data_IF_072500293958
#
_entry.id   IF_072500293958
#
_cell.length_a   1.000
_cell.length_b   1.000
_cell.length_c   1.000
_cell.angle_alpha   90.00
_cell.angle_beta   90.00
_cell.angle_gamma   90.00
#
_symmetry.space_group_name_H-M   'P 1'
#
loop_
_entity.id
_entity.type
_entity.pdbx_description
1 polymer ?
#
# COMPACT_ATOMS: atom_id res chain seq x y z
N UNK A 1 4.57 6.02 -32.13
CA UNK A 1 4.52 6.27 -33.39
C UNK A 1 5.51 7.63 -34.07
N UNK A 2 6.40 7.30 -33.91
CA UNK A 2 7.52 7.66 -34.46
C UNK A 2 7.68 9.34 -33.91
N UNK A 3 7.54 9.45 -32.55
CA UNK A 3 7.52 10.99 -31.84
C UNK A 3 6.04 11.49 -31.75
N UNK A 4 5.21 10.95 -33.12
CA UNK A 4 3.77 11.40 -33.03
C UNK A 4 3.06 10.58 -31.87
N UNK A 5 1.81 11.31 -30.93
CA UNK A 5 0.84 10.98 -30.50
C UNK A 5 -0.31 10.31 -31.31
N UNK A 6 -1.09 9.14 -31.13
CA UNK A 6 -2.46 8.41 -31.79
C UNK A 6 -3.39 8.67 -30.57
N UNK A 7 -4.69 9.32 -30.88
CA UNK A 7 -5.45 9.57 -29.91
C UNK A 7 -6.07 8.55 -30.77
N UNK A 8 -7.35 8.00 -29.90
CA UNK A 8 -8.54 6.81 -30.70
C UNK A 8 -9.58 7.26 -29.79
N UNK A 9 -10.74 6.98 -30.42
CA UNK A 9 -11.78 6.80 -29.45
C UNK A 9 -13.14 5.59 -30.26
N UNK A 10 -13.33 4.82 -29.35
CA UNK A 10 -14.41 3.93 -29.66
C UNK A 10 -15.27 4.14 -30.44
N UNK A 11 -16.22 4.98 -29.72
CA UNK A 11 -17.70 5.99 -30.47
C UNK A 11 -17.20 6.61 -31.61
N UNK A 12 -17.53 5.99 -32.66
CA UNK A 12 -17.52 6.82 -34.20
C UNK A 12 -16.44 6.23 -34.64
N UNK A 13 -15.10 5.43 -33.93
CA UNK A 13 -13.94 4.50 -34.67
C UNK A 13 -13.05 5.99 -34.76
N UNK A 14 -12.91 6.96 -34.40
CA UNK A 14 -12.57 8.04 -34.35
C UNK A 14 -10.99 7.75 -34.04
N UNK A 15 -10.18 8.47 -35.28
CA UNK A 15 -8.66 7.72 -35.17
C UNK A 15 -7.81 9.29 -35.47
N UNK A 16 -6.79 10.27 -35.19
CA UNK A 16 -6.07 11.48 -35.17
C UNK A 16 -4.43 11.08 -34.68
N UNK A 17 -4.20 11.39 -35.70
CA UNK A 17 -2.70 11.42 -35.63
C UNK A 17 -1.95 12.51 -35.61
N UNK A 18 -1.09 13.50 -34.38
CA UNK A 18 -1.06 14.14 -33.36
C UNK A 18 0.57 14.35 -33.71
N UNK A 19 0.85 15.41 -34.29
CA UNK A 19 1.97 15.91 -34.48
C UNK A 19 2.48 17.53 -33.73
N UNK A 20 3.69 17.55 -32.67
CA UNK A 20 3.96 18.41 -32.09
C UNK A 20 2.78 19.14 -31.41
N UNK A 21 2.08 18.06 -30.77
CA UNK A 21 0.46 18.55 -29.73
C UNK A 21 1.65 18.60 -28.41
N UNK A 22 1.12 19.21 -27.84
CA UNK A 22 1.90 19.69 -26.59
C UNK A 22 0.82 19.33 -25.31
N UNK A 23 -0.13 19.69 -25.03
CA UNK A 23 -1.30 19.12 -24.99
C UNK A 23 -2.51 18.74 -25.09
N UNK A 24 -3.27 17.87 -24.32
CA UNK A 24 -4.87 17.22 -25.23
C UNK A 24 -5.47 17.18 -23.56
N UNK A 25 -6.87 17.56 -24.09
CA UNK A 25 -7.54 17.98 -23.30
C UNK A 25 -8.78 16.85 -23.76
N UNK A 26 -9.56 16.40 -23.17
CA UNK A 26 -10.68 15.38 -23.11
C UNK A 26 -11.44 15.43 -22.36
N UNK A 27 -13.00 15.72 -22.94
CA UNK A 27 -14.35 15.73 -22.32
C UNK A 27 -14.94 14.61 -21.90
N UNK A 28 -15.20 13.91 -21.39
CA UNK A 28 -15.92 12.35 -20.88
C UNK A 28 -17.16 12.79 -21.25
N UNK A 29 -18.01 13.66 -20.53
CA UNK A 29 -19.34 14.01 -21.39
C UNK A 29 -20.30 12.84 -20.66
N UNK A 30 -20.55 12.72 -19.48
CA UNK A 30 -21.64 11.75 -18.91
C UNK A 30 -21.76 10.35 -19.72
N UNK A 31 -21.71 9.19 -18.61
CA UNK A 31 -21.83 7.87 -19.20
C UNK A 31 -21.35 6.77 -18.22
N UNK A 32 -20.26 6.04 -18.86
CA UNK A 32 -19.34 5.11 -17.63
C UNK A 32 -18.09 5.45 -18.85
N UNK A 33 -17.02 6.46 -18.87
CA UNK A 33 -15.74 5.86 -19.67
C UNK A 33 -14.29 5.77 -19.09
N UNK A 34 -13.81 5.20 -20.20
CA UNK A 34 -12.65 4.82 -19.97
C UNK A 34 -11.58 5.06 -20.77
N UNK A 35 -11.03 6.10 -19.74
CA UNK A 35 -9.90 6.82 -20.74
C UNK A 35 -8.25 6.09 -20.29
N UNK A 36 -7.65 5.94 -21.30
CA UNK A 36 -6.39 5.43 -20.88
C UNK A 36 -5.40 6.21 -21.88
N UNK A 37 -4.56 6.88 -21.10
CA UNK A 37 -3.39 7.47 -21.29
C UNK A 37 -2.01 6.86 -21.12
N UNK A 38 -1.54 6.06 -22.37
CA UNK A 38 -0.34 5.21 -22.42
C UNK A 38 0.84 6.08 -22.24
N UNK A 39 2.32 5.45 -22.49
CA UNK A 39 3.19 5.98 -22.34
C UNK A 39 3.62 7.05 -23.17
N UNK A 40 3.58 8.39 -23.60
CA UNK A 40 3.89 9.23 -24.62
C UNK A 40 5.39 9.43 -24.52
N UNK A 41 6.42 8.99 -24.27
CA UNK A 41 7.67 9.11 -24.16
C UNK A 41 8.12 8.96 -25.73
N UNK A 42 9.52 10.34 -25.69
CA UNK A 42 9.29 10.82 -27.12
C UNK A 42 8.46 11.46 -27.79
N UNK A 43 7.36 12.11 -27.68
CA UNK A 43 6.11 12.71 -28.13
C UNK A 43 6.48 13.79 -27.49
N UNK A 44 5.94 14.78 -28.11
CA UNK A 44 5.92 16.65 -27.39
C UNK A 44 4.98 16.85 -26.26
N UNK A 45 3.62 15.78 -26.27
CA UNK A 45 3.28 16.14 -25.11
C UNK A 45 3.68 16.12 -23.46
N UNK A 46 3.47 17.36 -22.99
CA UNK A 46 3.36 17.80 -22.12
C UNK A 46 2.47 17.48 -20.64
N UNK A 47 1.54 17.21 -21.15
CA UNK A 47 -0.05 17.23 -20.21
C UNK A 47 -1.25 16.97 -20.84
N UNK A 48 -1.49 15.54 -20.34
CA UNK A 48 -2.96 15.16 -20.64
C UNK A 48 -3.94 15.58 -19.17
N UNK A 49 -4.69 16.29 -20.33
CA UNK A 49 -6.25 16.65 -18.83
C UNK A 49 -7.72 15.96 -19.31
N UNK A 50 -8.15 15.10 -18.30
CA UNK A 50 -9.02 14.18 -18.58
C UNK A 50 -10.49 15.43 -17.94
N UNK A 51 -11.36 15.51 -18.26
CA UNK A 51 -12.23 16.15 -17.81
C UNK A 51 -13.38 15.22 -17.75
N UNK A 52 -13.79 14.72 -16.25
CA UNK A 52 -15.58 13.99 -16.28
C UNK A 52 -16.27 14.66 -15.91
N UNK A 53 -16.55 15.62 -16.12
CA UNK A 53 -17.51 16.43 -16.31
C UNK A 53 -18.90 15.83 -17.32
N UNK A 54 -20.35 16.02 -16.48
CA UNK A 54 -21.33 15.66 -17.39
C UNK A 54 -21.98 16.13 -18.33
N UNK A 55 -21.17 17.77 -18.12
CA UNK A 55 -22.31 18.71 -19.21
C UNK A 55 -21.02 19.42 -19.20
N UNK A 56 -20.89 19.30 -20.81
CA UNK A 56 -19.59 21.00 -21.04
C UNK A 56 -19.54 22.02 -20.51
N UNK A 57 -18.73 22.29 -19.55
CA UNK A 57 -18.45 23.58 -18.99
C UNK A 57 -19.63 23.60 -17.86
N UNK A 58 -19.98 22.46 -17.29
CA UNK A 58 -20.73 22.38 -16.11
C UNK A 58 -20.02 22.41 -15.00
N UNK A 59 -18.62 22.43 -14.56
CA UNK A 59 -18.33 22.03 -13.39
C UNK A 59 -18.36 21.14 -12.81
N UNK A 60 -18.87 19.94 -12.91
CA UNK A 60 -19.59 18.98 -12.06
C UNK A 60 -19.20 17.66 -12.77
N UNK A 61 -18.55 16.45 -12.00
CA UNK A 61 -18.84 15.44 -12.29
C UNK A 61 -20.20 14.71 -13.22
N UNK A 62 -20.01 14.02 -13.43
CA UNK A 62 -21.52 13.02 -14.16
C UNK A 62 -22.33 12.45 -13.76
N UNK A 63 -21.86 12.41 -11.75
CA UNK A 63 -22.24 11.11 -11.58
C UNK A 63 -22.49 9.74 -11.70
N UNK A 64 -21.63 9.47 -12.58
CA UNK A 64 -21.55 8.24 -12.78
C UNK A 64 -19.93 7.59 -12.40
N UNK A 65 -19.35 6.19 -12.93
CA UNK A 65 -18.20 5.91 -12.12
C UNK A 65 -17.50 5.67 -13.30
N UNK A 66 -16.05 6.22 -13.33
CA UNK A 66 -15.14 6.79 -14.80
C UNK A 66 -13.95 5.71 -14.19
N UNK A 67 -13.11 5.65 -15.46
CA UNK A 67 -12.11 4.66 -14.74
C UNK A 67 -10.92 5.26 -15.99
N UNK A 68 -10.14 6.32 -15.14
CA UNK A 68 -8.61 6.76 -16.04
C UNK A 68 -7.68 5.95 -15.54
N UNK A 69 -7.26 5.70 -16.50
CA UNK A 69 -5.59 4.72 -16.38
C UNK A 69 -4.82 5.71 -16.65
N UNK A 70 -3.69 5.69 -16.32
CA UNK A 70 -2.30 5.95 -16.65
C UNK A 70 -1.29 5.43 -16.57
N UNK A 71 -0.42 4.72 -17.56
CA UNK A 71 0.63 4.11 -18.28
C UNK A 71 1.73 4.64 -18.06
N UNK A 72 3.10 4.22 -16.69
CA UNK A 72 4.45 4.65 -17.40
C UNK A 72 5.33 4.30 -18.18
N UNK A 73 6.36 3.98 -18.45
CA UNK A 73 6.99 3.41 -19.21
C UNK A 73 7.95 2.15 -18.90
N UNK A 74 8.71 1.55 -19.22
CA UNK A 74 9.33 0.78 -19.00
C UNK A 74 10.64 1.24 -18.23
N UNK A 75 11.01 2.19 -17.84
CA UNK A 75 12.11 3.00 -17.01
C UNK A 75 11.81 3.27 -15.62
N UNK A 76 12.34 3.05 -14.93
CA UNK A 76 11.91 3.69 -13.12
C UNK A 76 11.64 5.05 -13.23
N UNK A 77 10.47 5.56 -12.61
CA UNK A 77 9.93 6.65 -12.56
C UNK A 77 9.53 6.89 -10.86
N UNK A 78 9.32 8.27 -11.07
CA UNK A 78 8.80 8.50 -9.76
C UNK A 78 7.35 9.38 -10.02
N UNK A 79 6.15 8.47 -10.19
CA UNK A 79 5.18 9.17 -9.76
C UNK A 79 4.45 9.53 -8.06
N UNK A 80 3.95 10.93 -8.75
CA UNK A 80 3.14 11.51 -7.31
C UNK A 80 1.68 11.78 -7.85
N UNK A 81 1.20 11.33 -6.70
CA UNK A 81 -0.60 11.92 -6.77
C UNK A 81 -0.58 13.02 -5.89
N UNK A 82 -1.74 14.07 -6.52
CA UNK A 82 -1.58 15.05 -5.45
C UNK A 82 -3.09 15.78 -5.66
N UNK A 83 -3.41 16.77 -5.20
CA UNK A 83 -4.81 17.21 -5.17
C UNK A 83 -4.31 19.07 -5.59
N UNK A 84 -4.79 19.29 -6.90
CA UNK A 84 -4.61 20.41 -7.26
C UNK A 84 -6.33 21.23 -7.07
N UNK A 85 -6.96 21.72 -6.05
CA UNK A 85 -8.21 22.04 -6.11
C UNK A 85 -9.04 20.87 -5.48
N UNK A 86 -9.91 20.70 -6.66
CA UNK A 86 -10.16 19.13 -6.85
C UNK A 86 -10.03 18.43 -7.93
N UNK A 87 -8.67 18.82 -8.84
CA UNK A 87 -8.60 17.57 -9.65
C UNK A 87 -7.48 16.85 -8.67
N UNK A 88 -7.17 15.80 -9.70
CA UNK A 88 -6.27 14.62 -9.25
C UNK A 88 -5.14 14.67 -9.86
N UNK A 89 -4.02 15.33 -9.81
CA UNK A 89 -2.75 15.32 -10.35
C UNK A 89 -1.64 14.42 -10.66
N UNK A 90 -1.34 13.41 -11.14
CA UNK A 90 -0.55 12.88 -11.63
C UNK A 90 1.39 13.57 -12.12
N UNK A 91 2.26 13.69 -11.34
CA UNK A 91 3.24 14.21 -12.12
C UNK A 91 4.09 12.91 -12.27
N UNK A 92 5.31 13.15 -12.88
CA UNK A 92 6.77 12.03 -12.65
C UNK A 92 6.46 11.09 -14.10
N UNK A 93 4.83 11.13 -14.65
CA UNK A 93 5.04 9.97 -16.24
C UNK A 93 5.62 10.71 -16.82
N UNK A 94 5.52 10.60 -18.20
CA UNK A 94 5.90 11.26 -19.62
C UNK A 94 5.27 12.60 -19.84
N UNK A 95 4.31 12.31 -19.40
CA UNK A 95 3.02 13.78 -19.77
C UNK A 95 2.41 13.88 -17.77
N UNK A 96 2.25 14.79 -18.04
CA UNK A 96 1.70 15.39 -16.57
C UNK A 96 -0.03 14.86 -17.24
N UNK A 97 -0.54 13.68 -16.12
CA UNK A 97 -1.59 13.75 -16.39
C UNK A 97 -2.97 14.13 -15.10
N UNK A 98 -3.49 15.22 -15.47
CA UNK A 98 -4.54 15.76 -14.61
C UNK A 98 -6.23 15.00 -14.50
N UNK A 99 -6.44 14.88 -13.89
CA UNK A 99 -8.04 14.09 -13.75
C UNK A 99 -9.27 15.53 -13.38
N UNK A 100 -10.18 16.16 -13.63
CA UNK A 100 -10.57 17.21 -13.50
C UNK A 100 -12.15 16.87 -12.82
N UNK A 101 -12.64 17.27 -12.10
CA UNK A 101 -14.21 16.88 -11.49
C UNK A 101 -14.13 15.48 -10.99
N UNK A 102 -13.41 14.97 -10.94
CA UNK A 102 -13.22 13.64 -10.10
C UNK A 102 -14.38 13.47 -8.85
N UNK A 103 -15.11 11.94 -8.78
CA UNK A 103 -16.35 11.80 -8.24
C UNK A 103 -16.00 10.44 -7.30
N UNK A 104 -16.18 10.53 -6.02
CA UNK A 104 -15.69 8.93 -5.20
C UNK A 104 -16.46 7.76 -6.10
N UNK A 105 -16.78 7.99 -6.99
CA UNK A 105 -17.34 6.59 -7.42
C UNK A 105 -16.07 6.30 -8.61
N UNK A 106 -15.63 7.08 -9.14
CA UNK A 106 -14.00 7.22 -10.16
C UNK A 106 -13.15 6.28 -9.40
N UNK A 107 -12.53 5.91 -10.75
CA UNK A 107 -10.89 5.48 -10.07
C UNK A 107 -10.02 5.75 -11.08
N UNK A 108 -8.63 6.34 -10.76
CA UNK A 108 -7.46 6.28 -11.52
C UNK A 108 -6.89 5.02 -10.99
N UNK A 109 -6.30 4.40 -12.06
CA UNK A 109 -5.71 3.37 -12.16
C UNK A 109 -3.84 4.09 -12.72
N UNK A 110 -2.81 3.91 -11.89
CA UNK A 110 -1.54 3.93 -12.42
C UNK A 110 -0.61 2.58 -12.43
N UNK A 111 -0.02 2.77 -13.45
CA UNK A 111 0.76 1.02 -13.98
C UNK A 111 2.18 1.91 -13.88
N UNK A 112 3.16 1.18 -13.50
CA UNK A 112 4.37 1.06 -13.62
C UNK A 112 5.12 0.63 -14.66
N UNK A 113 4.41 -0.67 -14.86
CA UNK A 113 4.78 -1.77 -15.82
C UNK A 113 6.26 -2.13 -15.80
N UNK A 114 7.17 -1.41 -16.30
CA UNK A 114 8.28 -2.21 -15.97
C UNK A 114 9.16 -1.61 -15.30
N UNK A 115 10.42 -1.69 -14.63
CA UNK A 115 11.30 -1.08 -14.24
C UNK A 115 11.19 -0.71 -12.34
N UNK A 116 11.96 -0.30 -11.58
CA UNK A 116 11.57 0.64 -10.09
C UNK A 116 10.96 1.63 -10.04
N UNK A 117 9.72 1.13 -10.32
CA UNK A 117 8.93 2.81 -9.80
C UNK A 117 8.52 2.93 -7.85
N UNK A 118 8.29 4.46 -8.06
CA UNK A 118 7.83 4.86 -7.12
C UNK A 118 6.63 5.43 -7.29
N UNK A 119 5.36 5.31 -6.68
CA UNK A 119 4.07 5.86 -6.90
C UNK A 119 3.75 6.29 -5.79
N UNK A 120 3.50 7.28 -5.50
CA UNK A 120 3.39 8.51 -4.06
C UNK A 120 2.14 8.93 -4.22
N UNK A 121 1.30 8.32 -3.85
CA UNK A 121 -0.34 9.53 -3.32
C UNK A 121 -0.64 9.57 -2.04
N UNK A 122 0.52 9.58 -1.15
CA UNK A 122 0.35 10.44 0.48
C UNK A 122 -0.06 11.69 0.30
N UNK A 123 0.18 12.46 -0.50
CA UNK A 123 -0.47 13.70 -0.40
C UNK A 123 -1.75 14.06 -1.04
N UNK A 124 -2.47 12.68 -1.29
CA UNK A 124 -3.65 13.57 -0.96
C UNK A 124 -4.56 12.99 0.25
N UNK A 125 -4.85 13.96 1.30
CA UNK A 125 -5.35 14.03 2.34
C UNK A 125 -6.51 13.90 2.56
N UNK A 126 -7.37 13.30 1.27
CA UNK A 126 -8.58 12.82 1.36
C UNK A 126 -8.62 11.93 -0.01
N UNK A 127 -9.76 11.11 -0.28
CA UNK A 127 -10.21 10.49 -1.29
C UNK A 127 -11.15 11.26 -2.20
N UNK A 128 -10.55 11.88 -3.44
CA UNK A 128 -10.83 12.58 -4.41
C UNK A 128 -11.79 11.62 -5.67
N UNK A 129 -11.02 10.22 -5.62
CA UNK A 129 -11.68 9.00 -6.61
C UNK A 129 -10.94 7.75 -5.70
N UNK A 130 -11.43 6.65 -5.93
CA UNK A 130 -10.37 5.34 -5.54
C UNK A 130 -9.29 5.16 -6.44
N UNK A 131 -8.37 4.72 -5.81
CA UNK A 131 -6.98 4.28 -6.65
C UNK A 131 -6.65 2.83 -7.02
N UNK A 132 -5.82 2.58 -7.84
CA UNK A 132 -5.43 1.68 -8.15
C UNK A 132 -4.04 1.59 -8.60
N UNK A 133 -2.99 1.08 -7.91
CA UNK A 133 -1.55 1.94 -8.10
C UNK A 133 -1.30 -0.29 -8.10
N UNK A 134 -0.37 0.31 -9.44
CA UNK A 134 0.12 -1.30 -10.25
C UNK A 134 1.60 -1.09 -10.09
N UNK A 135 2.71 -1.84 -9.53
CA UNK A 135 3.89 -1.61 -9.54
C UNK A 135 4.52 -2.54 -11.09
N UNK A 136 4.58 -3.62 -11.09
CA UNK A 136 4.48 -4.20 -12.13
C UNK A 136 5.41 -5.15 -12.19
N UNK A 137 6.52 -5.02 -13.02
CA UNK A 137 7.89 -5.63 -12.91
C UNK A 137 9.15 -5.01 -12.45
N UNK A 138 9.97 -5.20 -11.34
CA UNK A 138 10.92 -4.56 -10.59
C UNK A 138 10.54 -4.34 -9.34
N UNK A 139 11.77 -3.60 -8.51
CA UNK A 139 11.68 -3.66 -7.40
C UNK A 139 10.59 -2.30 -6.69
N UNK A 140 9.55 -2.59 -6.54
CA UNK A 140 8.87 -1.39 -6.37
C UNK A 140 8.28 -0.23 -5.07
N UNK A 141 7.51 0.99 -5.11
CA UNK A 141 7.48 1.66 -3.89
C UNK A 141 6.25 2.32 -4.18
N UNK A 142 4.72 1.76 -3.40
CA UNK A 142 3.91 2.08 -3.76
C UNK A 142 3.19 2.79 -2.17
N UNK A 143 2.47 3.98 -2.60
CA UNK A 143 2.21 4.05 -0.91
C UNK A 143 0.77 4.86 -1.85
N UNK A 144 -0.15 4.47 -1.05
CA UNK A 144 -1.56 4.85 -1.03
C UNK A 144 -1.48 6.20 -0.49
N UNK A 145 -3.22 6.72 -0.76
CA UNK A 145 -4.30 7.90 -0.17
C UNK A 145 -4.64 7.65 1.00
N UNK A 146 -5.76 8.73 1.40
CA UNK A 146 -6.88 7.80 1.77
C UNK A 146 -7.97 7.71 0.66
N UNK A 147 -8.59 6.42 1.06
CA UNK A 147 -9.65 5.80 0.90
C UNK A 147 -9.46 4.84 0.90
N UNK A 148 -10.25 3.45 0.10
CA UNK A 148 -10.03 2.16 -0.33
C UNK A 148 -9.26 2.26 -1.24
N UNK A 149 -7.84 1.87 -1.22
CA UNK A 149 -7.30 1.79 -2.68
C UNK A 149 -6.67 -0.01 -3.01
N UNK A 150 -6.67 -0.25 -3.61
CA UNK A 150 -5.90 -1.31 -3.95
C UNK A 150 -4.67 -1.52 -4.70
N UNK A 151 -3.94 -2.05 -4.14
CA UNK A 151 -2.23 -2.14 -3.83
C UNK A 151 -1.84 -2.94 -4.97
N UNK A 152 -1.14 -3.35 -5.78
CA UNK A 152 -0.70 -4.68 -6.86
C UNK A 152 0.99 -4.22 -6.66
N UNK A 153 1.83 -4.95 -5.88
CA UNK A 153 3.54 -4.67 -5.92
C UNK A 153 3.61 -5.54 -7.05
N UNK A 154 3.55 -6.67 -7.34
CA UNK A 154 3.75 -6.94 -8.47
C UNK A 154 5.01 -8.05 -9.29
N UNK A 155 5.89 -8.10 -9.66
CA UNK A 155 7.37 -9.18 -9.95
C UNK A 155 8.21 -7.87 -9.26
N UNK A 156 9.55 -8.45 -8.06
CA UNK A 156 10.05 -8.27 -7.81
C UNK A 156 10.39 -7.53 -5.69
N UNK A 157 11.11 -7.03 -5.47
CA UNK A 157 10.99 -7.10 -3.91
C UNK A 157 10.53 -5.34 -3.74
N UNK A 158 9.32 -5.78 -3.41
CA UNK A 158 8.29 -4.60 -3.45
C UNK A 158 7.68 -3.82 -1.89
N UNK A 159 8.00 -2.18 -1.39
CA UNK A 159 7.31 -2.04 -0.45
C UNK A 159 6.17 -1.26 -0.59
N UNK A 160 5.21 -1.61 -0.23
CA UNK A 160 3.85 -1.35 0.14
C UNK A 160 3.30 -0.69 1.68
N UNK A 161 2.39 0.57 1.27
CA UNK A 161 1.98 1.54 2.56
C UNK A 161 0.57 1.69 1.94
N UNK A 162 -0.37 0.90 2.53
CA UNK A 162 -2.16 1.51 2.01
C UNK A 162 -1.97 2.38 2.80
N UNK A 163 -2.12 3.43 3.81
CA UNK A 163 -2.38 4.31 3.77
C UNK A 163 -3.84 4.51 4.92
N UNK A 164 -4.39 5.13 4.24
CA UNK A 164 -5.99 5.89 5.29
C UNK A 164 -7.19 5.13 4.80
N UNK A 165 -7.43 4.09 5.81
CA UNK A 165 -8.65 3.82 5.43
C UNK A 165 -7.94 1.74 5.25
N UNK A 166 -9.53 1.61 4.44
CA UNK A 166 -9.38 0.16 4.75
C UNK A 166 -8.99 -0.65 2.82
N UNK A 167 -7.18 -0.74 2.78
CA UNK A 167 -7.68 -1.31 1.30
C UNK A 167 -6.51 -3.07 1.52
N UNK A 168 -6.81 -3.44 0.34
CA UNK A 168 -6.25 -4.25 -0.56
C UNK A 168 -4.75 -4.31 -0.94
N UNK A 169 -3.87 -4.77 -0.46
CA UNK A 169 -2.59 -5.40 -1.22
C UNK A 169 -2.18 -6.43 -1.79
N UNK A 170 -2.16 -6.87 -2.73
CA UNK A 170 -1.03 -7.94 -3.37
C UNK A 170 -0.06 -7.90 -3.77
N UNK A 171 1.02 -8.34 -2.85
CA UNK A 171 2.63 -8.17 -3.30
C UNK A 171 3.39 -8.64 -3.84
N UNK A 172 2.83 -9.87 -4.43
CA UNK A 172 3.20 -10.27 -5.88
C UNK A 172 4.32 -11.43 -5.29
N UNK A 173 4.83 -11.50 -6.65
CA UNK A 173 6.27 -12.38 -6.84
C UNK A 173 7.97 -11.68 -5.90
N UNK A 174 8.35 -12.17 -4.64
CA UNK A 174 9.63 -11.58 -4.11
C UNK A 174 9.42 -11.41 -3.00
N UNK A 175 10.19 -10.95 -2.27
CA UNK A 175 10.12 -10.99 -0.89
C UNK A 175 9.89 -9.33 -0.55
N UNK A 176 8.79 -9.70 -0.72
CA UNK A 176 7.98 -7.90 -0.07
C UNK A 176 7.99 -7.49 1.48
N UNK A 177 7.37 -6.00 1.45
CA UNK A 177 7.33 -5.24 2.55
C UNK A 177 5.98 -4.86 2.74
N UNK A 178 4.74 -4.95 3.53
CA UNK A 178 3.91 -4.01 3.64
C UNK A 178 4.20 -3.60 5.04
N UNK A 179 4.01 -2.10 5.31
CA UNK A 179 4.43 -1.55 6.43
C UNK A 179 2.95 -0.21 6.46
N UNK A 180 2.68 -0.83 7.86
CA UNK A 180 1.53 -0.05 8.53
C UNK A 180 2.24 1.04 9.29
N UNK A 181 1.58 1.99 9.95
CA UNK A 181 1.66 3.30 10.94
C UNK A 181 0.23 3.70 11.06
N UNK A 182 0.48 4.07 12.70
CA UNK A 182 -0.11 4.88 13.22
C UNK A 182 -1.51 5.77 12.17
N UNK A 183 -2.40 5.62 12.49
CA UNK A 183 -3.41 6.40 11.32
C UNK A 183 -3.77 5.39 10.03
N UNK A 184 -3.08 5.24 9.44
CA UNK A 184 -3.49 3.81 8.64
C UNK A 184 -5.04 3.07 9.16
N UNK A 185 -5.42 2.41 8.36
CA UNK A 185 -7.13 2.08 8.79
C UNK A 185 -6.40 0.55 8.29
N UNK A 186 -7.94 -0.80 8.32
CA UNK A 186 -7.84 -1.99 8.44
C UNK A 186 -7.70 -2.73 7.19
N UNK A 187 -6.70 -3.60 7.01
CA UNK A 187 -6.29 -3.28 5.19
C UNK A 187 -6.29 -5.17 5.45
N UNK A 188 -6.27 -5.54 3.73
CA UNK A 188 -6.09 -7.20 3.38
C UNK A 188 -5.07 -7.22 2.92
N UNK A 189 -3.86 -8.20 3.22
CA UNK A 189 -2.64 -7.85 2.61
C UNK A 189 -2.42 -9.66 2.39
N UNK A 190 -2.14 -9.81 0.91
CA UNK A 190 -1.79 -11.25 0.27
C UNK A 190 -0.04 -11.10 -0.07
N UNK A 191 0.87 -11.49 0.44
CA UNK A 191 2.24 -11.46 0.82
C UNK A 191 2.36 -12.31 -0.95
N UNK A 192 1.72 -13.48 -1.22
CA UNK A 192 1.46 -14.25 -2.17
C UNK A 192 3.43 -15.42 -2.52
N UNK A 193 3.97 -14.49 -3.45
CA UNK A 193 4.98 -15.66 -3.81
C UNK A 193 6.37 -14.93 -3.32
N UNK A 194 7.25 -15.31 -1.81
CA UNK A 194 8.14 -15.55 -1.73
C UNK A 194 8.32 -15.78 -0.16
N UNK A 195 9.12 -14.73 0.30
CA UNK A 195 8.92 -14.03 2.04
C UNK A 195 9.44 -12.83 2.30
N UNK A 196 7.44 -12.97 2.42
CA UNK A 196 6.70 -11.38 2.81
C UNK A 196 7.03 -10.50 4.28
N UNK A 197 7.08 -9.83 4.78
CA UNK A 197 7.53 -8.93 5.87
C UNK A 197 6.18 -8.37 6.37
N UNK A 198 5.05 -8.08 6.82
CA UNK A 198 4.31 -7.22 7.72
C UNK A 198 5.61 -6.54 8.85
N UNK A 199 5.40 -5.23 8.82
CA UNK A 199 5.86 -4.19 9.04
C UNK A 199 5.16 -3.06 9.91
N UNK A 200 4.84 -3.17 11.17
CA UNK A 200 4.40 -2.37 11.55
C UNK A 200 4.66 -1.62 12.92
N UNK A 201 4.16 -0.43 12.95
CA UNK A 201 4.66 0.37 14.36
C UNK A 201 4.00 0.93 15.26
N UNK A 202 4.01 0.89 15.88
CA UNK A 202 2.83 1.25 17.61
C UNK A 202 2.97 2.93 17.64
N UNK A 203 2.92 3.46 18.85
CA UNK A 203 3.28 4.67 19.00
C UNK A 203 3.52 5.11 20.60
N UNK A 204 2.94 6.53 21.06
CA UNK A 204 3.18 6.42 22.52
C UNK A 204 2.37 6.29 23.32
N UNK A 205 1.33 5.70 22.89
CA UNK A 205 0.04 4.97 23.55
C UNK A 205 0.80 3.78 24.56
N UNK A 206 -0.28 3.01 25.44
CA UNK A 206 -0.38 2.39 26.05
C UNK A 206 -1.40 1.33 25.16
N UNK A 207 -0.64 0.32 24.38
CA UNK A 207 -1.27 -0.64 23.28
C UNK A 207 -1.55 -1.63 23.72
N UNK A 208 -2.47 -2.44 23.31
CA UNK A 208 -2.66 -4.04 22.90
C UNK A 208 -2.96 -4.67 21.86
N UNK A 209 -1.56 -5.00 21.52
CA UNK A 209 -1.46 -5.96 20.15
C UNK A 209 -1.84 -7.42 20.08
N UNK A 210 -2.51 -7.86 19.24
CA UNK A 210 -2.69 -9.73 19.45
C UNK A 210 -2.40 -10.31 17.48
N UNK A 211 -1.60 -11.18 17.86
CA UNK A 211 -1.51 -11.86 16.56
C UNK A 211 -2.00 -12.95 16.62
N UNK A 212 -3.07 -13.72 15.76
CA UNK A 212 -3.66 -15.10 16.12
C UNK A 212 -4.02 -15.26 14.57
N UNK A 213 -3.94 -16.56 14.25
CA UNK A 213 -4.68 -17.44 13.12
C UNK A 213 -6.11 -17.19 13.48
N UNK A 214 -6.41 -17.20 11.81
CA UNK A 214 -8.05 -17.16 11.27
C UNK A 214 -7.99 -17.79 10.22
N UNK A 215 -8.01 -19.14 10.55
CA UNK A 215 -7.81 -20.44 9.38
C UNK A 215 -6.42 -20.64 9.33
N UNK A 216 -6.43 -20.28 7.77
CA UNK A 216 -4.79 -20.03 6.91
C UNK A 216 -4.62 -18.99 7.24
N UNK A 217 -5.64 -18.15 7.34
CA UNK A 217 -4.94 -16.14 7.70
C UNK A 217 -4.27 -15.99 8.91
N UNK A 218 -3.86 -15.38 8.94
CA UNK A 218 -3.43 -14.39 10.29
C UNK A 218 -4.37 -12.76 10.63
N UNK A 219 -4.91 -12.82 12.07
CA UNK A 219 -5.10 -11.83 12.48
C UNK A 219 -4.28 -10.70 12.90
N UNK A 220 -4.13 -9.40 12.58
CA UNK A 220 -3.34 -8.64 13.61
C UNK A 220 -4.20 -7.41 14.00
N UNK A 221 -3.82 -7.45 15.09
CA UNK A 221 -5.46 -6.59 15.47
C UNK A 221 -4.30 -5.74 16.75
N UNK A 222 -4.87 -4.31 16.44
CA UNK A 222 -4.70 -3.37 17.60
C UNK A 222 -5.77 -2.68 18.41
N UNK A 223 -5.65 -2.88 19.44
CA UNK A 223 -6.78 -1.78 20.18
C UNK A 223 -6.95 -0.20 19.97
N UNK A 224 -6.06 0.61 19.75
CA UNK A 224 -6.32 1.68 19.38
C UNK A 224 -6.62 1.93 17.54
N UNK A 225 -7.05 3.12 17.66
CA UNK A 225 -7.90 2.80 16.49
C UNK A 225 -8.89 1.80 16.08
N UNK A 226 -9.28 0.30 16.62
CA UNK A 226 -9.51 -0.74 16.46
C UNK A 226 -9.24 -1.35 15.05
N UNK A 227 -8.04 -1.63 15.27
CA UNK A 227 -7.56 -1.78 13.67
C UNK A 227 -7.28 -3.17 13.85
N UNK A 228 -7.49 -3.63 12.42
CA UNK A 228 -7.83 -5.35 11.99
C UNK A 228 -7.02 -5.61 10.77
N UNK A 229 -5.57 -6.00 11.04
CA UNK A 229 -4.94 -6.73 9.68
C UNK A 229 -5.34 -7.89 9.47
N UNK A 230 -5.71 -8.31 8.36
CA UNK A 230 -5.94 -9.26 8.24
C UNK A 230 -4.79 -9.97 6.75
N UNK A 231 -4.02 -11.06 6.91
CA UNK A 231 -2.55 -11.56 6.55
C UNK A 231 -2.99 -13.14 5.75
N UNK A 232 -2.77 -13.07 4.35
CA UNK A 232 -2.67 -14.56 4.02
C UNK A 232 -1.23 -14.29 3.36
N UNK A 233 -0.50 -15.23 3.32
CA UNK A 233 1.03 -15.76 2.71
C UNK A 233 2.12 -14.44 3.25
N UNK A 234 1.98 -13.73 4.46
CA UNK A 234 2.62 -13.27 4.96
C UNK A 234 3.67 -14.46 5.76
N UNK A 235 5.08 -14.29 6.27
CA UNK A 235 6.09 -15.22 6.36
C UNK A 235 6.37 -14.76 8.12
N UNK A 236 6.45 -13.36 7.61
CA UNK A 236 7.59 -12.55 8.98
C UNK A 236 6.81 -11.26 9.74
N UNK A 237 6.45 -11.34 10.77
CA UNK A 237 6.02 -10.04 11.05
C UNK A 237 6.72 -9.63 12.23
N UNK A 238 7.23 -8.30 11.74
CA UNK A 238 8.32 -7.11 12.85
C UNK A 238 7.32 -6.07 13.16
N UNK A 239 6.72 -6.19 14.32
CA UNK A 239 6.65 -4.99 15.35
C UNK A 239 7.40 -4.35 16.04
N UNK A 240 7.16 -2.80 15.90
CA UNK A 240 7.86 -1.83 16.84
C UNK A 240 6.96 -1.56 17.62
N UNK A 241 6.79 -1.69 18.93
CA UNK A 241 6.13 -1.34 19.80
C UNK A 241 6.22 0.25 20.28
N UNK A 242 7.66 0.75 20.43
CA UNK A 242 8.10 2.00 20.51
C UNK A 242 7.24 2.61 22.17
N UNK A 243 6.61 4.09 22.26
CA UNK A 243 6.93 4.13 23.52
C UNK A 243 4.68 3.81 24.15
N UNK A 244 4.85 3.71 25.54
CA UNK A 244 4.12 3.37 26.26
C UNK A 244 3.90 1.85 26.99
N UNK A 245 3.11 1.48 28.05
CA UNK A 245 3.05 0.35 28.67
C UNK A 245 2.07 -0.65 27.47
N UNK A 246 2.88 -1.65 26.70
CA UNK A 246 2.33 -2.40 25.90
C UNK A 246 2.17 -3.63 25.96
N UNK A 247 0.89 -4.07 25.92
CA UNK A 247 0.71 -5.91 25.82
C UNK A 247 0.79 -6.23 24.38
N UNK A 248 1.60 -7.28 24.07
CA UNK A 248 1.69 -8.20 22.58
C UNK A 248 1.69 -9.53 23.46
N UNK A 249 0.23 -10.13 22.63
CA UNK A 249 0.00 -11.57 22.23
C UNK A 249 0.29 -12.08 21.34
N UNK A 250 1.22 -13.06 21.60
CA UNK A 250 1.30 -14.25 20.14
C UNK A 250 0.58 -15.63 20.41
N UNK A 251 -0.59 -15.66 19.60
CA UNK A 251 -1.18 -16.72 20.14
C UNK A 251 -1.02 -17.94 19.23
N UNK A 252 -1.22 -19.10 19.15
CA UNK A 252 -0.53 -20.13 18.69
C UNK A 252 -1.55 -19.99 16.81
N UNK A 253 0.10 -20.05 16.13
CA UNK A 253 -0.02 -19.47 14.59
C UNK A 253 -0.01 -20.72 13.57
N UNK A 254 -0.65 -22.15 14.57
CA UNK A 254 -0.71 -23.30 13.52
C UNK A 254 -1.43 -22.97 12.74
N UNK A 255 -1.23 -23.43 11.44
CA UNK A 255 -2.02 -23.76 10.21
C UNK A 255 -1.83 -22.40 9.34
N UNK A 256 -0.90 -21.08 9.57
CA UNK A 256 -0.36 -20.00 8.80
C UNK A 256 0.59 -20.09 8.36
N UNK A 257 1.02 -19.37 7.31
CA UNK A 257 2.66 -19.15 6.83
C UNK A 257 3.73 -18.61 7.88
N UNK A 258 3.09 -17.97 8.47
CA UNK A 258 3.86 -17.48 9.78
C UNK A 258 5.10 -18.11 10.56
N UNK A 259 6.83 -17.70 9.57
CA UNK A 259 7.84 -18.82 10.37
C UNK A 259 8.16 -17.70 11.96
N UNK A 260 8.18 -16.42 11.50
CA UNK A 260 8.78 -15.58 12.32
C UNK A 260 8.00 -14.17 12.89
N UNK A 261 8.20 -13.89 14.34
CA UNK A 261 7.45 -12.60 14.82
C UNK A 261 8.59 -11.80 15.72
N UNK A 262 8.98 -10.93 15.10
CA UNK A 262 9.80 -9.79 15.67
C UNK A 262 8.99 -8.80 16.31
N UNK A 263 9.22 -8.69 17.68
CA UNK A 263 8.61 -7.66 18.84
C UNK A 263 9.84 -7.14 19.28
N UNK A 264 9.92 -5.62 19.30
CA UNK A 264 10.97 -4.33 19.66
C UNK A 264 10.39 -4.01 20.18
N UNK A 265 10.12 -3.77 21.52
CA UNK A 265 10.24 -3.00 22.51
C UNK A 265 11.19 -1.82 22.41
N UNK A 266 11.92 -1.25 21.78
CA UNK A 266 12.55 0.14 21.99
C UNK A 266 11.42 1.04 21.72
N UNK A 267 11.82 2.37 22.56
CA UNK A 267 10.77 3.30 22.19
C UNK A 267 11.42 4.29 20.93
N UNK A 268 11.06 5.58 20.82
CA UNK A 268 11.56 6.37 19.54
C UNK A 268 13.01 6.25 19.37
N UNK A 269 13.95 6.12 20.50
CA UNK A 269 15.42 6.20 20.40
C UNK A 269 15.68 4.97 20.41
N UNK A 270 15.98 4.23 19.44
CA UNK A 270 16.35 2.38 18.91
C UNK A 270 17.29 1.75 19.87
N UNK A 271 18.23 2.35 20.63
CA UNK A 271 19.04 2.23 21.27
C UNK A 271 18.78 1.09 22.89
N UNK A 272 17.91 1.18 23.61
CA UNK A 272 17.26 0.47 24.41
C UNK A 272 15.43 0.01 24.15
N UNK A 273 15.50 -0.11 25.32
CA UNK A 273 13.94 -0.72 25.77
C UNK A 273 13.22 1.25 25.85
N UNK A 274 11.94 1.25 26.10
CA UNK A 274 11.26 2.67 25.83
C UNK A 274 11.14 3.27 27.43
N UNK A 275 11.81 2.42 28.47
CA UNK A 275 11.38 3.01 29.82
C UNK A 275 9.91 2.79 30.47
N UNK A 276 8.92 2.14 29.87
CA UNK A 276 7.60 1.34 29.82
C UNK A 276 7.53 -0.23 30.24
N UNK A 277 6.59 -0.40 31.16
CA UNK A 277 6.55 -1.38 31.60
C UNK A 277 5.83 -2.35 30.44
N UNK A 278 6.33 -3.31 29.94
CA UNK A 278 5.53 -4.16 28.46
C UNK A 278 5.20 -5.20 29.13
N UNK A 279 4.62 -6.34 28.57
CA UNK A 279 3.84 -7.70 28.63
C UNK A 279 4.12 -8.12 27.48
N UNK A 280 4.61 -9.37 27.17
CA UNK A 280 4.58 -10.06 26.09
C UNK A 280 4.30 -11.48 26.27
N UNK A 281 3.13 -11.91 25.75
CA UNK A 281 2.57 -13.57 26.18
C UNK A 281 2.85 -14.22 24.43
N UNK A 282 3.44 -15.51 24.76
CA UNK A 282 3.10 -16.10 23.63
C UNK A 282 2.84 -17.59 23.90
N UNK A 283 1.37 -18.32 23.14
CA UNK A 283 0.82 -19.49 23.63
C UNK A 283 1.47 -20.36 22.44
N UNK A 284 1.54 -21.37 23.58
CA UNK A 284 1.57 -22.80 23.04
C UNK A 284 0.39 -23.00 22.17
N UNK A 285 0.56 -24.51 21.15
CA UNK A 285 -0.49 -25.25 21.24
C UNK A 285 -1.25 -25.83 21.87
N UNK A 286 -2.59 -26.14 22.28
CA UNK A 286 -3.51 -26.87 22.66
C UNK A 286 -2.76 -28.34 23.05
N UNK A 287 -1.74 -28.88 22.29
CA UNK A 287 -0.73 -29.85 22.40
C UNK A 287 -0.08 -29.49 23.52
N UNK A 288 0.91 -30.90 23.31
CA UNK A 288 2.05 -31.19 24.20
C UNK A 288 3.08 -29.96 23.28
N UNK A 289 4.00 -28.93 23.66
CA UNK A 289 5.08 -28.30 23.14
C UNK A 289 6.35 -28.38 23.76
N UNK A 290 7.17 -28.05 22.74
CA UNK A 290 8.48 -28.18 23.85
C UNK A 290 9.11 -26.77 23.62
N UNK A 291 9.17 -26.01 24.14
CA UNK A 291 8.77 -24.34 23.80
C UNK A 291 10.26 -24.18 24.54
N UNK A 292 11.49 -23.87 23.59
CA UNK A 292 13.17 -23.77 23.93
C UNK A 292 13.20 -21.47 24.02
N UNK A 293 13.49 -21.35 24.95
CA UNK A 293 14.37 -19.79 25.06
C UNK A 293 15.20 -19.90 25.60
N UNK A 294 15.88 -18.63 24.63
CA UNK A 294 17.44 -18.54 24.32
C UNK A 294 17.25 -16.91 24.57
N UNK A 295 18.26 -16.62 25.27
CA UNK A 295 18.68 -14.62 25.39
C UNK A 295 20.44 -14.76 24.82
N UNK A 296 20.06 -13.24 24.18
CA UNK A 296 21.44 -12.99 23.90
C UNK A 296 21.58 -10.98 23.79
N UNK A 297 22.12 -10.92 25.19
CA UNK A 297 21.99 -9.13 25.77
C UNK A 297 20.40 -9.38 26.26
N UNK A 298 20.03 -8.30 25.86
CA UNK A 298 18.40 -7.79 25.86
C UNK A 298 17.46 -8.65 25.42
N UNK A 299 18.17 -9.23 23.97
CA UNK A 299 16.77 -10.14 23.39
C UNK A 299 16.52 -11.53 23.70
N UNK A 300 15.28 -11.71 23.67
CA UNK A 300 15.00 -13.27 24.08
C UNK A 300 14.38 -13.67 22.92
N UNK A 301 15.07 -14.94 22.40
CA UNK A 301 14.47 -16.15 21.83
C UNK A 301 13.32 -17.12 22.18
N UNK A 302 12.10 -17.55 21.56
CA UNK A 302 11.41 -17.97 21.82
C UNK A 302 11.32 -19.30 20.59
N UNK A 303 11.32 -20.19 20.75
CA UNK A 303 11.37 -21.60 19.82
C UNK A 303 10.55 -22.74 20.69
N UNK A 304 10.56 -23.73 19.43
CA UNK A 304 10.08 -24.75 19.83
C UNK A 304 8.19 -24.43 19.43
N UNK A 305 8.05 -23.56 18.90
CA UNK A 305 6.56 -23.30 18.13
C UNK A 305 6.56 -23.65 16.96
N UNK A 306 5.41 -23.00 15.88
CA UNK A 306 5.03 -22.87 14.65
C UNK A 306 5.80 -21.56 14.22
N UNK A 307 5.81 -20.67 14.56
CA UNK A 307 6.56 -19.19 14.97
C UNK A 307 7.45 -19.23 15.54
N UNK A 308 8.74 -19.29 15.03
CA UNK A 308 9.77 -18.01 15.99
C UNK A 308 9.70 -16.75 16.54
N UNK A 309 9.64 -16.43 17.67
CA UNK A 309 9.11 -15.60 18.49
C UNK A 309 10.54 -15.03 18.30
N UNK A 310 10.75 -13.23 18.52
CA UNK A 310 12.26 -12.47 19.06
C UNK A 310 11.97 -11.17 19.75
N UNK A 311 11.81 -11.01 20.71
CA UNK A 311 11.75 -9.88 21.58
C UNK A 311 12.96 -9.43 22.36
N UNK A 312 12.91 -8.42 21.47
CA UNK A 312 14.48 -7.23 21.45
C UNK A 312 14.27 -6.34 22.42
N UNK A 313 15.13 -6.15 23.08
CA UNK A 313 15.42 -4.66 23.80
C UNK A 313 14.56 -4.31 24.64
N UNK A 314 13.99 -5.82 25.86
CA UNK A 314 13.56 -5.63 26.92
C UNK A 314 14.53 -5.23 27.77
N UNK A 315 13.38 -4.55 29.01
CA UNK A 315 13.81 -4.24 29.70
C UNK A 315 13.60 -4.86 31.36
N UNK A 316 14.39 -4.40 32.24
CA UNK A 316 14.04 -5.60 34.03
C UNK A 316 12.91 -5.34 34.15
N UNK A 317 11.43 -4.30 33.76
CA UNK A 317 10.17 -3.73 34.32
C UNK A 317 9.41 -4.50 32.87
N UNK A 318 9.57 -5.38 32.35
CA UNK A 318 9.09 -6.46 31.49
C UNK A 318 8.60 -7.69 31.93
#
# INVERSE_FOLDING_TARGET
>A
NGGRVLFFRDVASVVMDLNDVERIEFHALGGTDRVIVNDLTGTDVTRVTVDLEGVLDGGAGDGQADVVTANGSAAAETVTLSLSGTAVVANGLAAQLVVEHAETSDRLVVNGLDGNDRIDARAQATAAMALTLDGGVGNDALFGAAGADLLLGGDGDDLVVGGRGNDVAFLGAGNDTFAWVPGDGSDTVEGQAGTDDLSVTGSAANETFGIAANGGRVLFVRDVGSVVLDLDDVERIQLKALGGADTIAVHDLTGTDIIRVGIDLAGTTPAAGDGAADAVSVDGTVGADIISLSSSGSDIGIGGLVATVVVQRTEAID
#
